data_IF_183587768023
#
_entry.id   IF_183587768023
#
_cell.length_a   1.000
_cell.length_b   1.000
_cell.length_c   1.000
_cell.angle_alpha   90.00
_cell.angle_beta   90.00
_cell.angle_gamma   90.00
#
_symmetry.space_group_name_H-M   'P 1'
#
loop_
_entity.id
_entity.type
_entity.pdbx_description
1 polymer ?
#
# COMPACT_ATOMS: atom_id res chain seq x y z
N UNK A 1 -6.10 7.72 -10.31
CA UNK A 1 -5.03 8.22 -9.59
C UNK A 1 -4.77 9.51 -10.00
N UNK A 2 -4.53 9.73 -11.50
CA UNK A 2 -4.37 11.28 -11.49
C UNK A 2 -5.53 12.14 -11.12
N UNK A 3 -6.84 12.28 -10.83
CA UNK A 3 -7.90 12.63 -10.86
C UNK A 3 -7.98 13.48 -9.18
N UNK A 4 -7.58 12.26 -8.69
CA UNK A 4 -7.25 11.92 -7.03
C UNK A 4 -6.67 12.91 -6.44
N UNK A 5 -4.89 13.31 -7.37
CA UNK A 5 -4.34 14.00 -7.19
C UNK A 5 -4.22 15.19 -7.22
N UNK A 6 -4.73 15.27 -8.56
CA UNK A 6 -5.44 16.86 -9.05
C UNK A 6 -5.83 17.45 -8.03
N UNK A 7 -6.71 16.89 -7.54
CA UNK A 7 -7.69 17.18 -6.16
C UNK A 7 -7.01 17.60 -5.05
N UNK A 8 -6.47 16.61 -4.53
CA UNK A 8 -5.50 16.62 -3.13
C UNK A 8 -4.70 18.15 -3.66
N UNK A 9 -3.98 17.94 -4.63
CA UNK A 9 -3.01 19.75 -4.83
C UNK A 9 -3.77 20.95 -4.85
N UNK A 10 -4.71 21.14 -5.40
CA UNK A 10 -5.74 21.86 -5.16
C UNK A 10 -6.34 22.34 -4.16
N UNK A 11 -6.13 21.26 -3.19
CA UNK A 11 -6.54 21.69 -1.98
C UNK A 11 -5.45 21.97 -0.90
N UNK A 12 -4.21 21.67 -1.61
CA UNK A 12 -3.31 22.65 -0.30
C UNK A 12 -2.53 23.73 -1.00
N UNK A 13 -2.50 23.86 -2.99
CA UNK A 13 -2.66 25.20 -3.63
C UNK A 13 -3.82 26.51 -2.74
N UNK A 14 -5.27 25.62 -2.41
CA UNK A 14 -5.90 26.89 -1.66
C UNK A 14 -5.36 27.35 -0.60
N UNK A 15 -4.77 26.21 0.29
CA UNK A 15 -4.41 26.91 1.68
C UNK A 15 -3.44 27.62 1.72
N UNK A 16 -2.42 27.23 0.85
CA UNK A 16 -1.30 28.11 0.22
C UNK A 16 -1.55 29.62 -0.08
N UNK A 17 -2.60 29.93 -1.13
CA UNK A 17 -2.98 31.24 -1.53
C UNK A 17 -3.78 31.66 -0.71
N UNK A 18 -4.68 31.23 0.86
CA UNK A 18 -5.35 31.78 2.02
C UNK A 18 -3.78 31.98 3.07
N UNK A 19 -3.42 31.59 2.99
CA UNK A 19 -1.91 31.67 3.88
C UNK A 19 -0.81 32.88 3.23
N UNK A 20 -0.82 33.23 2.11
CA UNK A 20 -0.29 34.37 1.42
C UNK A 20 -0.99 35.34 1.67
N UNK A 21 -2.22 35.77 1.30
CA UNK A 21 -2.92 36.47 1.51
C UNK A 21 -3.07 37.20 2.93
N UNK A 22 -3.16 36.18 3.68
CA UNK A 22 -3.27 36.67 5.25
C UNK A 22 -1.58 36.77 5.77
N UNK A 23 -0.68 36.37 5.44
CA UNK A 23 0.35 36.82 5.51
C UNK A 23 0.62 38.33 5.12
N UNK A 24 0.05 39.06 3.83
CA UNK A 24 -0.05 40.30 3.13
C UNK A 24 -0.60 41.27 3.86
N UNK A 25 -1.79 40.21 4.61
CA UNK A 25 -3.38 41.52 5.22
C UNK A 25 -3.47 41.51 6.30
N UNK A 26 -3.03 40.74 7.35
CA UNK A 26 -3.13 40.54 8.54
C UNK A 26 -2.06 40.36 9.25
N UNK A 27 -1.73 41.77 10.58
CA UNK A 27 -0.48 41.96 10.85
C UNK A 27 -0.91 40.35 12.08
N UNK A 28 -1.68 40.36 12.43
CA UNK A 28 -2.09 39.57 13.78
C UNK A 28 -1.30 37.66 13.14
N UNK A 29 -2.14 37.65 11.87
CA UNK A 29 -1.29 36.16 11.55
C UNK A 29 0.12 36.11 11.21
N UNK A 30 0.22 37.43 10.45
CA UNK A 30 2.00 37.67 9.99
C UNK A 30 2.76 37.82 11.79
N UNK A 31 2.25 38.26 12.66
CA UNK A 31 2.63 37.61 13.95
C UNK A 31 2.74 36.27 14.61
N UNK A 32 2.39 35.50 14.23
CA UNK A 32 2.23 33.84 14.77
C UNK A 32 3.30 33.41 13.68
N UNK A 33 3.16 34.25 12.94
CA UNK A 33 3.73 33.35 11.30
C UNK A 33 5.01 33.18 11.68
N UNK A 34 5.89 34.57 12.14
CA UNK A 34 7.70 34.90 12.60
C UNK A 34 7.51 33.96 13.81
N UNK A 35 6.43 33.81 15.27
CA UNK A 35 6.74 32.98 16.29
C UNK A 35 7.21 32.11 15.54
N UNK A 36 6.49 30.98 14.42
CA UNK A 36 6.20 29.67 14.18
C UNK A 36 7.99 29.85 13.32
N UNK A 37 8.23 30.66 12.65
CA UNK A 37 9.88 30.66 12.52
C UNK A 37 10.56 31.18 13.37
N UNK A 38 10.47 31.46 14.42
CA UNK A 38 11.54 31.42 15.68
C UNK A 38 11.49 30.06 16.81
N UNK A 39 10.50 29.70 16.39
CA UNK A 39 10.78 27.90 16.87
C UNK A 39 11.93 27.58 16.32
N UNK A 40 12.34 27.72 15.10
CA UNK A 40 14.05 26.91 14.11
C UNK A 40 13.26 25.52 14.26
N UNK A 41 14.69 24.89 14.33
CA UNK A 41 14.48 23.02 14.18
C UNK A 41 13.29 22.51 14.68
N UNK A 42 12.22 23.32 15.64
CA UNK A 42 11.40 22.27 16.22
C UNK A 42 10.21 22.62 15.44
N UNK A 43 9.80 23.55 14.62
CA UNK A 43 9.16 23.61 13.91
C UNK A 43 9.41 23.15 12.49
N UNK A 44 10.51 22.60 12.32
CA UNK A 44 11.07 21.96 11.02
C UNK A 44 10.87 20.35 10.91
N UNK A 45 11.27 20.26 12.06
CA UNK A 45 11.00 18.74 12.72
C UNK A 45 9.26 18.62 12.58
N UNK A 46 8.91 19.03 12.98
CA UNK A 46 7.00 18.95 12.98
C UNK A 46 7.27 18.97 11.32
N UNK A 47 7.50 19.82 10.32
CA UNK A 47 7.04 19.51 9.02
C UNK A 47 8.00 18.25 8.18
N UNK A 48 8.45 18.00 9.07
CA UNK A 48 8.93 16.58 8.71
C UNK A 48 8.56 15.06 8.53
N UNK A 49 7.60 15.80 9.57
CA UNK A 49 6.33 14.55 9.84
C UNK A 49 5.31 14.62 8.59
N UNK A 50 5.09 15.72 7.99
CA UNK A 50 4.40 16.07 6.31
C UNK A 50 4.81 15.56 5.49
N UNK A 51 6.01 15.99 5.05
CA UNK A 51 7.20 15.36 4.19
C UNK A 51 8.70 15.40 4.19
N UNK A 52 8.92 14.30 4.27
CA UNK A 52 10.60 14.03 4.37
C UNK A 52 11.19 13.53 3.28
N UNK A 53 12.21 14.31 1.93
CA UNK A 53 13.22 13.78 0.84
C UNK A 53 14.37 13.37 1.48
N UNK A 54 13.93 11.81 1.45
CA UNK A 54 15.15 10.98 1.14
C UNK A 54 15.41 9.77 1.97
N UNK A 55 16.14 9.03 2.51
CA UNK A 55 16.00 7.21 3.26
C UNK A 55 16.24 7.70 4.21
N UNK A 56 15.20 6.37 4.98
CA UNK A 56 15.10 6.47 6.44
C UNK A 56 16.35 6.39 7.26
N UNK A 57 16.92 7.00 8.48
CA UNK A 57 18.22 6.93 8.99
C UNK A 57 17.21 7.09 10.61
N UNK A 58 17.82 5.72 11.43
CA UNK A 58 17.54 5.82 12.73
C UNK A 58 18.84 6.56 13.16
N UNK A 59 18.94 7.42 13.98
CA UNK A 59 19.88 7.75 14.56
C UNK A 59 20.87 8.98 14.19
N UNK A 60 20.49 9.41 12.94
CA UNK A 60 21.50 10.17 12.07
C UNK A 60 20.91 11.75 11.77
N UNK A 61 20.74 12.78 12.23
CA UNK A 61 20.29 14.08 11.35
C UNK A 61 20.48 13.98 9.86
N UNK A 62 19.45 15.22 9.52
CA UNK A 62 17.75 15.21 9.88
C UNK A 62 17.22 14.08 10.16
N UNK A 63 16.67 13.95 11.27
CA UNK A 63 15.81 12.77 11.91
C UNK A 63 14.43 12.76 11.40
N UNK A 64 14.86 12.32 9.63
CA UNK A 64 13.25 11.72 9.02
C UNK A 64 12.41 10.40 10.00
N UNK A 65 11.43 11.03 10.29
CA UNK A 65 10.85 9.43 11.42
C UNK A 65 10.38 8.51 10.30
N UNK A 66 9.37 8.50 9.53
CA UNK A 66 8.37 8.08 8.86
C UNK A 66 8.90 7.58 7.03
N UNK A 67 9.18 6.53 6.89
CA UNK A 67 9.37 6.03 5.62
C UNK A 67 7.74 5.58 4.84
N UNK A 68 6.59 6.06 5.15
CA UNK A 68 5.76 5.57 4.69
C UNK A 68 4.68 6.60 4.73
N UNK A 69 5.18 8.32 4.31
CA UNK A 69 4.31 9.81 4.27
C UNK A 69 3.46 9.45 2.72
N UNK A 70 4.29 8.92 2.04
CA UNK A 70 3.10 8.46 0.64
C UNK A 70 2.23 8.05 0.67
N UNK A 71 2.31 6.60 1.19
CA UNK A 71 1.30 5.73 1.75
C UNK A 71 0.22 6.34 2.72
N UNK A 72 0.40 6.56 3.72
CA UNK A 72 -0.54 7.51 4.49
C UNK A 72 -1.11 8.47 3.97
N UNK A 73 -0.14 9.15 2.72
CA UNK A 73 -1.20 10.16 2.04
C UNK A 73 -2.50 9.27 1.06
N UNK A 74 -2.14 8.41 0.59
CA UNK A 74 -2.99 7.18 -0.33
C UNK A 74 -3.86 7.41 0.81
N UNK A 75 -3.81 6.32 2.33
CA UNK A 75 -4.77 5.84 3.22
C UNK A 75 -5.50 7.05 3.34
N UNK A 76 -5.01 8.62 4.24
CA UNK A 76 -5.76 9.43 4.23
C UNK A 76 -7.04 9.68 2.96
N UNK A 77 -6.71 9.78 1.84
CA UNK A 77 -7.68 9.87 1.01
C UNK A 77 -8.44 9.06 0.92
N UNK A 78 -8.35 7.48 1.19
CA UNK A 78 -9.31 6.59 0.74
C UNK A 78 -10.08 6.29 2.21
N UNK A 79 -9.23 6.16 3.21
CA UNK A 79 -9.80 5.64 4.66
C UNK A 79 -10.85 7.17 5.06
N UNK A 80 -10.02 8.47 4.96
CA UNK A 80 -10.76 9.59 5.44
C UNK A 80 -11.25 11.08 4.81
N UNK A 81 -11.24 10.43 3.60
CA UNK A 81 -12.21 11.40 2.43
C UNK A 81 -13.08 10.90 1.72
N UNK A 82 -12.24 10.30 0.74
CA UNK A 82 -12.84 9.35 -0.21
C UNK A 82 -14.32 8.11 0.49
N UNK A 83 -13.76 7.58 1.54
CA UNK A 83 -15.16 6.75 2.37
C UNK A 83 -16.39 7.91 2.56
N UNK A 84 -16.47 8.98 2.28
CA UNK A 84 -17.66 9.94 2.43
C UNK A 84 -18.35 9.59 1.15
N UNK A 85 -17.57 8.75 -0.17
CA UNK A 85 -18.88 8.24 -1.10
C UNK A 85 -19.54 6.96 -0.70
N UNK A 86 -18.86 6.62 0.16
CA UNK A 86 -19.22 4.56 0.94
C UNK A 86 -20.49 4.98 1.65
N UNK A 87 -20.47 5.96 2.42
CA UNK A 87 -21.73 6.50 3.38
C UNK A 87 -22.50 6.91 2.82
N UNK A 88 -22.76 7.22 1.23
CA UNK A 88 -24.06 7.87 0.95
C UNK A 88 -25.12 6.64 1.00
N UNK A 89 -24.95 6.15 -0.10
CA UNK A 89 -26.16 4.96 -0.31
C UNK A 89 -25.27 3.18 -0.58
N UNK A 90 -25.67 2.12 -0.52
CA UNK A 90 -25.30 0.75 -0.83
C UNK A 90 -24.65 0.63 -2.51
N UNK A 91 -25.30 1.90 -3.69
CA UNK A 91 -25.18 2.05 -4.97
C UNK A 91 -23.30 2.30 -4.67
N UNK A 92 -23.33 3.62 -3.89
CA UNK A 92 -22.14 4.51 -4.13
C UNK A 92 -21.17 3.79 -2.86
N UNK A 93 -21.57 2.88 -2.04
CA UNK A 93 -20.55 2.04 -1.65
C UNK A 93 -19.40 1.17 -2.75
N UNK A 94 -20.34 0.36 -3.26
CA UNK A 94 -20.26 -0.26 -4.62
C UNK A 94 -19.27 0.05 -5.70
N UNK A 95 -19.77 1.75 -6.13
CA UNK A 95 -18.57 2.68 -6.66
C UNK A 95 -17.28 2.71 -6.24
N UNK A 96 -17.31 3.04 -4.80
CA UNK A 96 -16.25 2.92 -3.79
C UNK A 96 -15.18 2.06 -3.82
N UNK A 97 -15.88 0.84 -3.38
CA UNK A 97 -15.09 -0.33 -3.25
C UNK A 97 -13.96 -0.49 -5.01
N UNK A 98 -15.29 -0.50 -5.87
CA UNK A 98 -14.57 -0.43 -7.24
C UNK A 98 -13.26 0.45 -7.90
N UNK A 99 -13.79 1.39 -7.11
CA UNK A 99 -12.98 2.82 -7.57
C UNK A 99 -11.49 2.72 -6.58
N UNK A 100 -11.91 2.12 -5.50
CA UNK A 100 -10.43 1.49 -4.31
C UNK A 100 -9.39 0.84 -4.85
N UNK A 101 -10.69 -0.58 -5.43
CA UNK A 101 -9.32 -1.60 -6.17
C UNK A 101 -8.80 -1.37 -7.39
N UNK A 102 -9.20 -0.67 -8.41
CA UNK A 102 -8.63 -0.32 -9.40
C UNK A 102 -6.76 0.97 -8.86
N UNK A 103 -7.46 1.81 -7.82
CA UNK A 103 -6.43 2.55 -6.93
C UNK A 103 -5.48 1.37 -6.26
N UNK A 104 -5.74 0.36 -5.67
CA UNK A 104 -4.71 -0.58 -5.54
C UNK A 104 -4.11 -1.07 -6.77
N UNK A 105 -4.28 -1.31 -7.47
CA UNK A 105 -4.26 -1.74 -8.93
C UNK A 105 -3.21 -0.90 -9.33
N UNK A 106 -3.36 0.27 -9.47
CA UNK A 106 -2.42 1.37 -9.51
C UNK A 106 -1.14 1.61 -8.40
N UNK A 107 -1.64 1.17 -7.66
CA UNK A 107 -0.45 1.48 -6.30
C UNK A 107 0.61 0.18 -6.62
N UNK A 108 -0.14 -1.05 -6.77
CA UNK A 108 0.67 -2.51 -7.28
C UNK A 108 1.72 -1.96 -8.29
N UNK A 109 1.38 -1.24 -9.28
CA UNK A 109 2.02 -1.29 -10.36
C UNK A 109 3.16 -0.35 -10.74
N UNK A 110 3.17 0.72 -9.48
CA UNK A 110 3.83 1.63 -9.24
C UNK A 110 5.29 0.76 -8.63
N UNK A 111 5.34 -0.28 -8.86
CA UNK A 111 6.16 -1.34 -7.59
C UNK A 111 6.55 -2.16 -8.73
N UNK A 112 6.40 -2.17 -9.79
CA UNK A 112 6.58 -2.79 -11.10
C UNK A 112 8.36 -2.90 -11.49
N UNK A 113 8.99 -1.72 -10.99
CA UNK A 113 10.22 -1.59 -11.70
C UNK A 113 11.40 -1.97 -10.32
N UNK A 114 11.08 -2.40 -9.16
CA UNK A 114 11.82 -3.95 -8.48
C UNK A 114 12.42 -4.68 -9.85
N UNK A 115 12.24 -5.60 -10.67
CA UNK A 115 12.95 -6.96 -11.27
C UNK A 115 13.96 -5.93 -12.50
N UNK A 116 15.41 -6.46 -12.73
CA UNK A 116 16.39 -5.64 -13.07
C UNK A 116 16.73 -5.70 -14.63
N UNK A 117 15.01 -6.74 -15.11
CA UNK A 117 14.55 -6.49 -16.40
C UNK A 117 14.36 -5.00 -17.01
N UNK A 118 14.10 -4.23 -16.07
CA UNK A 118 13.44 -2.44 -15.75
C UNK A 118 14.32 -1.54 -15.20
N UNK A 119 15.52 -1.79 -15.24
CA UNK A 119 16.63 -1.12 -14.70
C UNK A 119 16.67 -0.02 -14.88
N UNK A 120 16.62 -0.04 -15.66
CA UNK A 120 16.80 1.41 -16.88
C UNK A 120 15.18 2.35 -16.84
N UNK A 121 14.25 2.51 -16.57
CA UNK A 121 12.90 2.44 -15.91
C UNK A 121 13.03 2.92 -14.86
N UNK A 122 13.57 2.26 -14.02
CA UNK A 122 14.13 2.74 -12.64
C UNK A 122 14.62 3.85 -12.35
N UNK A 123 16.09 3.70 -13.42
CA UNK A 123 16.43 5.28 -13.09
C UNK A 123 16.12 5.97 -13.80
N UNK A 124 15.49 6.03 -14.53
CA UNK A 124 14.95 6.82 -15.22
C UNK A 124 13.64 8.33 -14.12
N UNK A 125 12.95 6.83 -13.84
CA UNK A 125 11.74 7.78 -12.58
C UNK A 125 12.44 8.24 -11.69
N UNK A 126 13.59 7.62 -11.37
CA UNK A 126 14.06 8.31 -9.93
C UNK A 126 14.93 9.65 -10.54
N UNK A 127 15.82 10.08 -11.86
CA UNK A 127 15.98 10.71 -11.86
C UNK A 127 15.34 12.18 -12.35
N UNK A 128 14.02 11.38 -12.96
CA UNK A 128 12.96 12.26 -12.73
C UNK A 128 12.45 12.87 -11.76
N UNK A 129 11.52 12.22 -10.43
CA UNK A 129 12.01 12.37 -9.61
C UNK A 129 12.91 13.49 -8.88
N UNK A 130 13.75 13.68 -8.61
CA UNK A 130 14.78 14.39 -8.01
C UNK A 130 15.29 15.95 -9.06
N UNK A 131 14.92 15.95 -10.46
CA UNK A 131 14.88 16.32 -11.35
C UNK A 131 13.56 17.28 -11.32
N UNK A 132 12.21 16.89 -11.21
CA UNK A 132 10.82 17.34 -10.74
C UNK A 132 10.79 18.09 -9.53
N UNK A 133 11.40 17.70 -8.51
CA UNK A 133 11.11 18.11 -7.32
C UNK A 133 12.11 19.37 -6.90
N UNK A 134 13.69 18.97 -7.54
CA UNK A 134 14.83 19.66 -7.00
C UNK A 134 15.48 19.16 -5.93
N UNK A 135 16.85 19.16 -6.09
CA UNK A 135 17.62 18.49 -4.73
C UNK A 135 17.31 19.21 -3.24
N UNK A 136 17.23 20.03 -3.37
CA UNK A 136 16.65 21.01 -2.10
C UNK A 136 15.66 20.01 -1.40
N UNK A 137 14.46 19.63 -2.08
CA UNK A 137 13.22 19.28 -1.30
C UNK A 137 13.33 18.00 -1.39
N UNK A 138 14.07 16.90 -2.67
CA UNK A 138 14.68 15.78 -2.58
C UNK A 138 15.39 14.97 -1.40
N UNK A 139 16.41 15.81 -1.40
CA UNK A 139 17.31 15.24 -0.44
C UNK A 139 17.23 16.47 1.13
N UNK A 140 16.66 16.29 1.33
CA UNK A 140 16.18 17.32 2.70
C UNK A 140 17.75 18.29 3.40
N UNK A 141 17.85 19.06 2.47
CA UNK A 141 19.00 20.06 3.17
C UNK A 141 20.34 19.62 2.26
N UNK A 142 20.27 18.96 1.43
CA UNK A 142 21.67 18.54 0.91
C UNK A 142 22.41 17.56 1.09
N UNK A 143 21.81 16.56 2.72
CA UNK A 143 22.61 15.87 2.98
C UNK A 143 23.41 14.89 2.37
N UNK A 144 24.58 14.75 2.33
CA UNK A 144 25.50 14.00 1.84
C UNK A 144 25.22 12.40 1.96
N UNK A 145 24.82 11.94 3.02
CA UNK A 145 24.33 10.79 3.09
C UNK A 145 23.35 10.06 2.62
N UNK A 146 22.51 11.35 2.29
CA UNK A 146 21.02 10.56 1.60
C UNK A 146 21.46 10.87 -0.05
N UNK A 147 22.09 11.49 -0.34
CA UNK A 147 22.80 11.91 -2.09
C UNK A 147 23.26 10.53 -2.15
N UNK A 148 24.49 9.89 -1.55
CA UNK A 148 25.02 8.57 -1.82
C UNK A 148 24.63 7.45 -1.69
N UNK A 149 23.74 7.51 -0.94
CA UNK A 149 22.10 6.41 -0.78
C UNK A 149 21.55 6.31 -2.09
N UNK A 150 21.64 7.56 -2.52
CA UNK A 150 20.82 7.79 -3.62
C UNK A 150 21.17 6.90 -4.90
N UNK A 151 22.59 7.49 -5.23
CA UNK A 151 23.47 7.56 -6.34
C UNK A 151 23.99 5.43 -6.04
N UNK A 152 24.16 4.99 -4.70
CA UNK A 152 24.37 3.70 -4.66
C UNK A 152 23.11 3.10 -5.11
N UNK A 153 21.84 3.25 -4.46
CA UNK A 153 20.98 2.88 -5.31
C UNK A 153 20.15 2.81 -7.27
N UNK A 154 20.28 3.98 -7.29
CA UNK A 154 19.94 4.56 -8.83
C UNK A 154 21.32 3.26 -9.66
N UNK A 155 22.82 3.32 -9.29
CA UNK A 155 23.57 2.55 -9.54
C UNK A 155 23.33 0.68 -9.40
N UNK A 156 22.88 0.37 -8.55
CA UNK A 156 22.29 -1.24 -8.46
C UNK A 156 21.25 -1.08 -9.69
N UNK A 157 21.85 -2.33 -10.58
CA UNK A 157 21.28 -2.56 -12.00
C UNK A 157 20.40 -4.72 -11.60
N UNK A 158 20.50 -5.01 -10.33
CA UNK A 158 19.86 -6.27 -9.95
C UNK A 158 18.73 -6.15 -9.30
N UNK A 159 17.46 -7.53 -9.18
CA UNK A 159 16.44 -7.05 -8.71
C UNK A 159 16.31 -6.75 -7.36
N UNK A 160 15.74 -5.68 -6.90
CA UNK A 160 15.41 -4.84 -5.94
C UNK A 160 14.01 -5.49 -5.23
N UNK A 161 13.68 -7.39 -5.12
CA UNK A 161 12.74 -7.95 -4.84
C UNK A 161 13.44 -8.51 -3.55
N UNK A 162 12.85 -8.46 -2.29
CA UNK A 162 13.41 -9.28 -1.00
C UNK A 162 12.97 -11.01 -1.24
N UNK A 163 13.64 -11.16 -0.07
CA UNK A 163 13.55 -12.22 0.56
C UNK A 163 12.24 -12.85 0.87
N UNK A 164 11.41 -13.88 0.92
CA UNK A 164 11.91 -14.85 -0.34
C UNK A 164 10.62 -14.40 -1.67
N UNK A 165 11.06 -14.45 -3.21
CA UNK A 165 11.65 -15.84 -3.45
C UNK A 165 13.63 -15.33 -3.73
N UNK A 166 14.14 -14.28 -4.17
CA UNK A 166 14.98 -13.33 -4.09
C UNK A 166 15.99 -14.10 -3.21
N UNK A 167 16.89 -15.39 -3.90
CA UNK A 167 18.35 -15.74 -2.90
C UNK A 167 19.12 -14.75 -2.09
N UNK A 168 19.65 -13.74 -3.02
CA UNK A 168 20.38 -13.23 -3.16
C UNK A 168 19.53 -11.68 -3.14
N UNK A 169 18.99 -11.03 -2.07
CA UNK A 169 18.25 -10.11 -1.78
C UNK A 169 19.37 -8.75 -2.13
N UNK A 170 18.94 -7.78 -2.42
CA UNK A 170 19.87 -6.16 -2.14
C UNK A 170 19.69 -5.96 -0.83
N UNK A 171 20.88 -5.40 -0.46
CA UNK A 171 21.45 -4.76 1.23
C UNK A 171 19.79 -3.63 1.33
N UNK A 172 19.74 -4.07 2.86
CA UNK A 172 18.66 -3.44 3.31
C UNK A 172 18.66 -1.76 2.84
N UNK A 173 19.91 -0.81 3.11
CA UNK A 173 19.64 0.32 2.69
C UNK A 173 19.84 0.55 0.78
N UNK A 174 19.53 -0.15 0.08
CA UNK A 174 19.11 0.26 -1.02
C UNK A 174 17.76 0.13 -0.98
N UNK A 175 16.86 -1.45 -0.63
CA UNK A 175 16.23 -1.37 -0.40
C UNK A 175 15.44 -0.02 0.35
N UNK A 176 15.44 -0.13 1.44
CA UNK A 176 14.58 1.42 2.11
C UNK A 176 15.13 2.33 1.31
N UNK A 177 15.91 3.03 0.50
CA UNK A 177 16.24 4.11 -0.08
C UNK A 177 15.07 3.71 -1.52
N UNK A 178 14.82 2.51 -2.11
CA UNK A 178 14.24 2.49 -3.10
C UNK A 178 12.98 2.85 -2.32
N UNK A 179 12.33 2.10 -1.48
CA UNK A 179 11.06 2.15 -0.73
C UNK A 179 10.65 3.70 -0.08
N UNK A 180 11.60 4.41 0.06
CA UNK A 180 11.27 5.69 0.51
C UNK A 180 10.44 6.59 -1.09
N UNK A 181 11.18 6.25 -1.85
CA UNK A 181 10.34 6.85 -3.52
C UNK A 181 9.05 6.43 -3.70
N UNK A 182 8.31 5.46 -2.72
CA UNK A 182 7.15 5.39 -3.16
C UNK A 182 6.39 4.97 -2.16
N UNK A 183 4.79 5.14 -2.41
CA UNK A 183 3.62 4.56 -1.36
C UNK A 183 4.30 3.11 -1.27
N UNK A 184 4.53 3.12 0.24
CA UNK A 184 5.14 1.35 0.22
C UNK A 184 4.23 0.36 -0.37
N UNK A 185 4.70 0.00 -0.67
CA UNK A 185 3.76 -1.49 -1.99
C UNK A 185 3.64 -2.53 -1.21
N UNK A 186 4.25 -3.18 -0.06
CA UNK A 186 3.80 -4.54 0.77
C UNK A 186 2.83 -4.44 1.78
N UNK A 187 3.08 -2.61 2.69
CA UNK A 187 1.88 -2.60 3.67
C UNK A 187 0.61 -1.70 3.04
N UNK A 188 0.86 -0.59 2.76
CA UNK A 188 -0.10 0.67 2.46
C UNK A 188 -1.78 -0.45 1.48
N UNK A 189 -1.07 -1.51 0.37
CA UNK A 189 -2.07 -1.94 -0.60
C UNK A 189 -2.93 -3.27 0.23
N UNK A 190 -2.03 -3.62 1.09
CA UNK A 190 -2.91 -4.98 1.92
C UNK A 190 -4.03 -4.40 2.80
N UNK A 191 -3.21 -3.43 3.43
CA UNK A 191 -4.11 -2.69 4.50
C UNK A 191 -5.33 -1.93 4.44
N UNK A 192 -5.16 -1.43 3.10
CA UNK A 192 -6.92 -0.85 2.05
C UNK A 192 -7.01 -2.01 1.54
N UNK A 193 -7.37 -3.40 1.39
CA UNK A 193 -7.55 -4.38 0.65
C UNK A 193 -8.49 -5.08 2.03
N UNK A 194 -7.75 -5.47 3.00
CA UNK A 194 -8.43 -5.44 3.96
C UNK A 194 -9.51 -5.09 4.64
N UNK A 195 -8.98 -3.35 4.61
CA UNK A 195 -9.93 -2.56 5.02
C UNK A 195 -11.59 -2.62 4.18
N UNK A 196 -11.08 -3.19 2.26
CA UNK A 196 -12.42 -3.18 1.64
C UNK A 196 -12.87 -4.67 1.72
N UNK A 197 -12.40 -5.28 2.72
CA UNK A 197 -13.20 -6.57 3.11
C UNK A 197 -14.02 -6.31 4.01
N UNK A 198 -13.52 -5.46 4.95
CA UNK A 198 -14.24 -5.20 6.24
C UNK A 198 -15.74 -4.93 5.87
N UNK A 199 -15.52 -3.72 5.15
CA UNK A 199 -16.11 -2.84 4.83
C UNK A 199 -17.28 -3.83 3.90
N UNK A 200 -17.18 -4.86 3.31
CA UNK A 200 -17.94 -5.65 2.74
C UNK A 200 -18.66 -6.94 3.39
N UNK A 201 -17.86 -7.25 4.29
CA UNK A 201 -18.41 -8.66 5.36
C UNK A 201 -19.05 -7.77 6.16
N UNK A 202 -19.61 -6.85 6.44
CA UNK A 202 -20.31 -6.50 7.50
C UNK A 202 -20.21 -7.00 8.58
N UNK A 203 -18.93 -6.94 9.39
CA UNK A 203 -18.93 -7.81 10.92
C UNK A 203 -18.61 -7.00 12.10
N UNK A 204 -19.13 -5.00 11.82
CA UNK A 204 -19.44 -4.44 12.85
C UNK A 204 -18.85 -2.62 11.92
N UNK A 205 -19.20 -1.94 12.76
CA UNK A 205 -18.52 -0.68 12.40
C UNK A 205 -16.64 -0.49 12.21
N UNK A 206 -16.37 -0.37 11.16
CA UNK A 206 -14.86 -0.38 10.61
C UNK A 206 -14.55 1.25 11.23
N UNK A 207 -13.47 1.35 12.07
CA UNK A 207 -12.81 2.47 12.57
C UNK A 207 -11.27 2.00 11.94
N UNK A 208 -10.90 2.84 10.48
CA UNK A 208 -9.18 2.83 10.42
C UNK A 208 -8.69 3.57 11.06
N UNK A 209 -7.28 3.05 11.73
CA UNK A 209 -6.41 4.10 12.54
C UNK A 209 -5.23 3.96 11.60
N UNK A 210 -4.90 3.54 10.36
CA UNK A 210 -4.01 3.26 9.91
C UNK A 210 -2.88 4.64 9.42
N UNK A 211 -3.58 5.45 9.53
CA UNK A 211 -3.07 7.11 9.68
C UNK A 211 -2.77 7.62 11.22
N UNK A 212 -3.43 6.62 11.81
CA UNK A 212 -3.24 7.27 13.58
C UNK A 212 -2.56 6.32 13.89
N UNK A 213 -0.80 6.35 13.77
CA UNK A 213 0.25 5.65 14.66
C UNK A 213 0.18 5.47 15.98
N UNK A 214 -0.21 6.45 16.62
CA UNK A 214 -0.20 6.65 17.64
C UNK A 214 -0.89 7.14 18.86
N UNK A 215 -1.22 6.91 20.26
CA UNK A 215 -2.10 7.75 20.78
C UNK A 215 -1.66 8.03 21.96
N UNK A 216 -1.96 8.92 22.18
CA UNK A 216 -1.23 9.43 23.79
C UNK A 216 -2.75 9.96 24.80
N UNK A 217 -1.67 10.01 26.13
CA UNK A 217 -2.55 10.42 27.24
C UNK A 217 -1.29 10.31 28.23
N UNK A 218 -1.11 12.22 28.57
CA UNK A 218 0.34 12.42 29.41
C UNK A 218 1.23 12.30 28.55
N UNK A 219 2.65 11.75 28.98
CA UNK A 219 3.56 11.47 29.03
C UNK A 219 3.91 9.92 27.79
N UNK A 220 2.44 9.28 28.34
CA UNK A 220 2.57 7.81 27.67
C UNK A 220 1.47 7.62 26.13
N UNK A 221 2.38 7.03 25.47
CA UNK A 221 2.58 7.09 23.90
C UNK A 221 2.58 5.52 23.95
N UNK A 222 0.90 4.88 23.35
CA UNK A 222 1.01 3.58 23.16
C UNK A 222 0.52 3.34 21.18
N UNK A 223 0.89 1.99 20.43
CA UNK A 223 0.68 2.50 18.84
C UNK A 223 -0.67 1.11 19.30
N UNK A 224 -1.77 2.05 18.30
CA UNK A 224 -3.16 1.10 18.52
C UNK A 224 -3.00 -0.12 17.31
N UNK A 225 -3.99 -0.75 17.46
CA UNK A 225 -3.82 -1.43 15.90
C UNK A 225 -4.23 -0.94 14.60
N UNK A 226 -4.05 -1.64 13.46
CA UNK A 226 -4.28 -0.81 12.03
C UNK A 226 -5.98 -0.42 12.01
N UNK A 227 -6.71 -1.32 12.22
CA UNK A 227 -8.33 -1.01 12.97
C UNK A 227 -8.50 -1.31 14.02
N UNK A 228 -9.94 -0.64 14.25
CA UNK A 228 -11.07 -1.09 14.89
C UNK A 228 -12.24 -1.51 14.68
N UNK A 229 -12.63 -2.67 15.07
CA UNK A 229 -13.56 -3.15 14.67
C UNK A 229 -14.48 -3.08 16.21
N UNK A 230 -16.13 -1.71 15.63
CA UNK A 230 -17.35 -1.79 17.03
C UNK A 230 -17.89 -2.46 16.35
N UNK A 231 -18.36 -3.57 17.66
CA UNK A 231 -19.76 -4.44 17.37
C UNK A 231 -21.20 -4.02 17.68
N UNK A 232 -21.97 -4.81 16.93
CA UNK A 232 -23.38 -3.76 17.97
C UNK A 232 -24.03 -4.16 19.47
N UNK A 233 -22.92 -5.32 19.82
CA UNK A 233 -22.88 -5.39 21.44
C UNK A 233 -22.33 -4.86 22.07
N UNK A 234 -21.75 -4.15 21.95
CA UNK A 234 -20.93 -3.18 22.38
C UNK A 234 -19.18 -3.92 22.69
N UNK A 235 -18.88 -4.87 21.65
CA UNK A 235 -17.54 -5.54 21.64
C UNK A 235 -16.80 -4.12 20.64
N UNK A 236 -15.44 -4.28 21.12
CA UNK A 236 -14.07 -3.13 20.46
C UNK A 236 -13.45 -4.30 20.23
N UNK A 237 -12.84 -4.57 19.26
CA UNK A 237 -11.90 -5.27 18.44
C UNK A 237 -10.56 -4.58 17.92
N UNK A 238 -9.68 -5.08 18.47
CA UNK A 238 -8.49 -4.36 17.38
C UNK A 238 -7.83 -5.45 16.38
N UNK A 239 -7.57 -5.17 15.16
CA UNK A 239 -7.24 -6.08 14.27
C UNK A 239 -5.88 -5.25 13.58
N UNK A 240 -5.28 -6.02 13.90
CA UNK A 240 -3.29 -5.55 13.36
C UNK A 240 -3.47 -6.52 12.46
N UNK A 241 -2.77 -5.33 10.78
CA UNK A 241 -2.84 -6.37 9.54
C UNK A 241 -1.09 -6.89 9.54
N UNK A 242 -1.27 -7.69 8.95
CA UNK A 242 0.02 -8.44 9.14
C UNK A 242 0.89 -9.51 10.54
N UNK A 243 1.97 -9.98 10.29
CA UNK A 243 2.14 -10.52 11.58
C UNK A 243 4.21 -9.62 11.66
N UNK A 244 4.44 -10.02 13.31
CA UNK A 244 5.55 -9.73 13.53
C UNK A 244 5.87 -7.75 14.59
N UNK A 245 4.49 -7.66 14.80
CA UNK A 245 3.88 -6.32 15.72
C UNK A 245 3.17 -6.70 16.87
N UNK A 246 3.56 -8.56 16.64
CA UNK A 246 2.79 -9.01 18.28
C UNK A 246 2.53 -8.37 19.48
N UNK A 247 3.75 -7.56 19.91
CA UNK A 247 4.24 -6.53 21.04
C UNK A 247 3.64 -5.55 20.83
N UNK A 248 3.94 -4.94 19.97
CA UNK A 248 3.01 -2.91 20.47
C UNK A 248 1.38 -3.79 20.52
N UNK A 249 0.95 -4.59 19.83
CA UNK A 249 -0.55 -5.11 19.72
C UNK A 249 -0.57 -5.76 21.42
N UNK A 250 -0.12 -6.78 22.01
CA UNK A 250 -0.20 -7.06 23.39
C UNK A 250 -0.01 -5.77 24.15
N UNK A 251 0.80 -4.92 23.90
CA UNK A 251 0.90 -3.89 24.69
C UNK A 251 -0.51 -2.63 24.35
N UNK A 252 -0.63 -2.44 23.43
CA UNK A 252 -2.25 -2.31 23.50
C UNK A 252 -3.27 -2.88 24.56
N UNK A 253 -3.29 -4.17 24.07
CA UNK A 253 -4.33 -4.55 24.78
C UNK A 253 -4.31 -5.09 25.87
N UNK A 254 -3.12 -4.84 26.83
CA UNK A 254 -3.16 -4.82 28.00
C UNK A 254 -3.40 -3.21 28.72
N UNK A 255 -2.92 -2.58 27.93
CA UNK A 255 -3.32 -0.69 28.59
C UNK A 255 -4.88 -0.61 28.43
N UNK A 256 -5.24 -0.59 27.28
CA UNK A 256 -6.93 -0.11 26.97
C UNK A 256 -7.81 -1.53 27.30
N UNK A 257 -7.40 -2.89 27.92
CA UNK A 257 -8.55 -3.92 27.82
C UNK A 257 -9.48 -3.82 26.56
N UNK A 258 -8.74 -3.62 25.14
CA UNK A 258 -9.64 -4.00 24.02
C UNK A 258 -8.36 -5.60 23.25
N UNK A 259 -9.16 -6.26 23.49
CA UNK A 259 -8.50 -7.64 22.62
C UNK A 259 -7.87 -7.60 21.38
N UNK A 260 -6.41 -7.54 21.12
CA UNK A 260 -6.31 -8.10 19.38
C UNK A 260 -5.81 -9.15 18.70
N UNK A 261 -6.28 -8.89 17.57
CA UNK A 261 -5.95 -10.32 16.79
C UNK A 261 -5.02 -9.74 15.92
N UNK A 262 -4.38 -10.49 15.06
CA UNK A 262 -3.50 -10.45 13.81
C UNK A 262 -4.45 -10.95 12.66
N UNK A 263 -4.75 -10.42 11.57
CA UNK A 263 -5.47 -10.54 10.35
C UNK A 263 -4.19 -10.69 9.17
N UNK A 264 -4.89 -11.45 8.22
CA UNK A 264 -3.70 -11.15 6.97
C UNK A 264 -4.38 -11.68 5.62
N UNK A 265 -4.06 -10.97 4.48
CA UNK A 265 -5.05 -11.84 2.83
C UNK A 265 -4.47 -13.12 3.06
N UNK A 266 -5.79 -14.42 2.55
CA UNK A 266 -5.32 -15.41 2.26
C UNK A 266 -4.20 -15.42 1.36
N UNK A 267 -3.61 -16.48 1.74
CA UNK A 267 -1.99 -16.59 1.09
C UNK A 267 -1.07 -15.50 1.03
N UNK A 268 -1.42 -14.32 1.78
CA UNK A 268 -0.48 -13.02 1.66
C UNK A 268 -0.67 -12.66 0.44
N UNK A 269 -2.02 -12.14 -0.79
CA UNK A 269 -2.07 -11.56 -1.36
C UNK A 269 -1.67 -9.82 -1.04
N UNK A 270 -1.50 -9.44 -2.38
CA UNK A 270 -1.27 -9.51 -3.97
C UNK A 270 0.10 -10.65 -4.06
N UNK A 271 0.04 -11.34 -5.06
CA UNK A 271 0.97 -12.16 -5.39
C UNK A 271 2.09 -11.09 -6.70
N UNK A 272 3.23 -11.79 -6.79
CA UNK A 272 4.59 -11.50 -7.55
C UNK A 272 4.55 -12.18 -8.67
N UNK A 273 4.57 -12.13 -9.77
CA UNK A 273 4.82 -13.07 -10.89
C UNK A 273 6.09 -13.43 -10.39
N UNK A 274 6.05 -15.08 -10.49
CA UNK A 274 7.51 -15.70 -10.72
C UNK A 274 8.65 -16.04 -11.37
N UNK A 275 8.39 -15.41 -13.02
CA UNK A 275 8.99 -15.10 -13.82
C UNK A 275 9.03 -13.65 -14.07
N UNK A 276 8.42 -12.73 -14.21
CA UNK A 276 8.77 -11.27 -14.14
C UNK A 276 8.86 -10.63 -13.14
N UNK A 277 8.63 -11.09 -11.86
CA UNK A 277 9.07 -10.53 -10.55
C UNK A 277 8.09 -8.94 -10.17
N UNK A 278 7.39 -8.87 -11.12
CA UNK A 278 6.10 -7.92 -10.98
C UNK A 278 4.86 -7.97 -10.63
N UNK A 279 4.25 -7.44 -9.97
CA UNK A 279 2.90 -7.67 -9.17
C UNK A 279 1.65 -8.17 -10.22
N UNK A 280 0.84 -9.06 -9.71
CA UNK A 280 0.06 -9.52 -10.15
C UNK A 280 -1.18 -8.63 -10.18
N UNK A 281 -2.20 -7.89 -10.50
CA UNK A 281 -3.25 -6.80 -10.33
C UNK A 281 -4.62 -8.13 -10.28
N UNK A 282 -5.53 -7.26 -9.59
CA UNK A 282 -6.84 -7.74 -9.78
C UNK A 282 -7.83 -7.61 -10.99
N UNK A 283 -8.18 -8.30 -11.25
CA UNK A 283 -8.56 -8.41 -12.98
C UNK A 283 -10.18 -7.88 -12.83
N UNK A 284 -10.60 -7.51 -14.07
CA UNK A 284 -11.96 -6.60 -14.21
C UNK A 284 -12.95 -7.27 -13.33
N UNK A 285 -12.86 -9.00 -13.75
CA UNK A 285 -13.71 -9.83 -12.96
C UNK A 285 -13.60 -9.82 -11.42
N UNK A 286 -13.30 -10.12 -11.30
CA UNK A 286 -12.77 -10.06 -9.52
C UNK A 286 -13.45 -8.46 -9.15
N UNK A 287 -12.87 -7.60 -9.67
CA UNK A 287 -13.36 -5.94 -9.32
C UNK A 287 -14.78 -6.02 -8.97
N UNK A 288 -15.30 -6.29 -10.44
CA UNK A 288 -16.80 -5.83 -10.19
C UNK A 288 -17.70 -7.05 -9.34
N UNK A 289 -17.11 -8.27 -9.40
CA UNK A 289 -18.08 -9.57 -8.14
C UNK A 289 -17.82 -8.67 -7.26
N UNK A 290 -16.18 -8.43 -6.44
CA UNK A 290 -15.97 -7.90 -5.37
C UNK A 290 -17.08 -6.71 -4.74
N UNK A 291 -17.00 -5.86 -5.71
CA UNK A 291 -18.01 -4.65 -5.71
C UNK A 291 -19.25 -4.60 -5.45
N UNK A 292 -19.70 -5.53 -6.17
CA UNK A 292 -21.33 -5.76 -6.49
C UNK A 292 -22.02 -6.89 -5.20
N UNK A 293 -21.10 -7.86 -5.29
CA UNK A 293 -21.65 -9.21 -4.25
C UNK A 293 -20.81 -9.22 -3.29
N UNK A 294 -19.98 -8.86 -2.81
CA UNK A 294 -19.00 -8.64 -1.84
C UNK A 294 -18.30 -10.22 -1.45
N UNK A 295 -18.04 -10.43 -0.56
CA UNK A 295 -17.62 -11.53 0.06
C UNK A 295 -18.15 -12.71 -0.18
N UNK A 296 -17.16 -13.69 -1.02
CA UNK A 296 -18.46 -14.85 -1.56
C UNK A 296 -18.46 -15.81 0.48
N UNK A 297 -19.72 -16.14 -0.17
CA UNK A 297 -20.67 -16.92 1.16
C UNK A 297 -19.37 -18.36 1.72
N UNK A 298 -19.09 -18.75 0.82
CA UNK A 298 -18.33 -20.49 0.73
C UNK A 298 -16.72 -19.33 0.93
N UNK A 299 -16.64 -18.22 0.97
CA UNK A 299 -15.14 -17.86 1.14
C UNK A 299 -14.29 -18.72 0.08
N UNK A 300 -14.77 -19.01 -1.00
CA UNK A 300 -13.96 -19.58 -2.24
C UNK A 300 -14.05 -18.39 -2.65
N UNK A 301 -12.00 -18.14 -2.17
CA UNK A 301 -11.29 -17.06 -2.85
C UNK A 301 -10.88 -17.48 -4.64
N UNK A 302 -11.01 -18.20 -4.60
CA UNK A 302 -10.46 -18.74 -6.16
C UNK A 302 -11.83 -18.55 -7.34
N UNK A 303 -11.51 -17.68 -8.40
CA UNK A 303 -12.03 -17.85 -9.72
C UNK A 303 -11.33 -18.35 -10.89
N UNK A 304 -11.99 -19.59 -11.24
CA UNK A 304 -11.79 -20.28 -12.27
C UNK A 304 -11.36 -19.32 -13.54
N UNK A 305 -10.71 -18.94 -14.23
CA UNK A 305 -10.61 -18.20 -15.64
C UNK A 305 -11.37 -18.68 -16.87
N UNK A 306 -11.19 -20.13 -16.82
CA UNK A 306 -12.23 -21.12 -17.83
C UNK A 306 -13.45 -20.92 -17.81
N UNK A 307 -14.17 -20.41 -16.97
CA UNK A 307 -15.40 -20.23 -16.50
C UNK A 307 -15.69 -18.67 -16.61
N UNK A 308 -14.94 -17.56 -16.74
CA UNK A 308 -14.88 -16.16 -16.85
C UNK A 308 -15.26 -15.90 -17.93
N UNK A 309 -16.15 -14.64 -18.31
CA UNK A 309 -16.62 -14.30 -19.35
C UNK A 309 -15.68 -13.65 -20.60
N UNK A 310 -14.73 -13.21 -19.66
CA UNK A 310 -13.76 -12.55 -20.55
C UNK A 310 -12.54 -13.28 -20.75
N UNK A 311 -12.37 -14.89 -20.76
CA UNK A 311 -11.20 -15.56 -20.96
C UNK A 311 -10.51 -15.66 -22.17
N UNK A 312 -11.40 -15.36 -23.15
CA UNK A 312 -10.98 -15.17 -24.51
C UNK A 312 -10.20 -16.37 -25.23
N UNK A 313 -10.41 -17.43 -24.48
CA UNK A 313 -9.57 -18.46 -25.23
C UNK A 313 -7.67 -18.70 -24.31
N UNK A 314 -7.84 -18.04 -23.40
CA UNK A 314 -6.82 -17.38 -22.74
C UNK A 314 -6.06 -16.36 -22.82
N UNK A 315 -6.69 -15.53 -23.75
CA UNK A 315 -5.75 -13.91 -24.06
C UNK A 315 -6.23 -12.63 -22.84
N UNK A 316 -7.31 -13.11 -22.15
CA UNK A 316 -7.13 -12.18 -21.28
C UNK A 316 -6.17 -11.74 -20.62
N UNK A 317 -5.70 -10.65 -19.78
CA UNK A 317 -3.77 -10.00 -19.69
C UNK A 317 -4.01 -10.26 -18.16
N UNK A 318 -4.59 -10.77 -17.69
CA UNK A 318 -5.10 -10.46 -16.03
C UNK A 318 -4.93 -12.13 -15.88
N UNK A 319 -4.97 -13.13 -16.86
CA UNK A 319 -4.46 -14.27 -16.08
C UNK A 319 -4.19 -14.84 -15.09
N UNK A 320 -3.60 -15.00 -14.12
CA UNK A 320 -2.34 -15.88 -13.68
C UNK A 320 -2.91 -17.06 -13.31
N UNK A 321 -1.33 -17.90 -13.69
CA UNK A 321 -1.15 -19.59 -13.81
C UNK A 321 -0.75 -19.64 -12.01
N UNK A 322 -1.15 -21.14 -11.73
CA UNK A 322 -0.68 -21.69 -10.93
C UNK A 322 -0.19 -22.59 -10.59
N UNK A 323 1.24 -22.94 -11.14
CA UNK A 323 1.42 -24.33 -11.68
C UNK A 323 2.85 -25.02 -10.77
N UNK A 324 3.65 -25.79 -10.41
CA UNK A 324 4.40 -26.45 -10.27
C UNK A 324 5.71 -26.37 -11.60
N UNK A 325 6.51 -24.74 -11.19
CA UNK A 325 7.70 -24.73 -12.50
C UNK A 325 8.72 -23.70 -11.96
N UNK A 326 9.57 -23.67 -12.49
CA UNK A 326 10.87 -22.53 -12.09
C UNK A 326 10.85 -21.26 -11.82
N UNK A 327 10.73 -20.63 -10.95
CA UNK A 327 10.93 -19.18 -11.08
C UNK A 327 11.94 -18.66 -11.54
N UNK A 328 12.16 -17.15 -11.66
CA UNK A 328 13.27 -16.01 -12.11
C UNK A 328 14.90 -16.28 -11.84
N UNK A 329 14.51 -17.03 -10.85
CA UNK A 329 16.14 -17.50 -9.88
C UNK A 329 16.75 -19.29 -10.43
N UNK A 330 15.71 -19.83 -10.82
CA UNK A 330 15.77 -21.53 -11.17
C UNK A 330 15.51 -21.87 -10.05
N UNK A 331 15.00 -21.76 -9.49
CA UNK A 331 14.26 -22.95 -8.16
C UNK A 331 12.82 -23.91 -8.76
N UNK A 332 12.72 -24.53 -8.67
CA UNK A 332 11.12 -25.34 -8.89
C UNK A 332 10.51 -25.04 -7.61
N UNK A 333 9.57 -24.58 -7.95
CA UNK A 333 8.46 -24.79 -6.40
C UNK A 333 6.46 -24.31 -7.61
N UNK A 334 5.84 -24.26 -6.31
CA UNK A 334 4.45 -24.06 -6.88
C UNK A 334 4.99 -22.41 -6.99
N UNK A 335 4.49 -22.22 -8.28
CA UNK A 335 4.69 -20.56 -8.51
C UNK A 335 3.71 -20.48 -9.23
N UNK A 336 3.82 -18.91 -9.13
CA UNK A 336 2.54 -17.89 -9.75
C UNK A 336 3.51 -17.09 -10.72
N UNK A 337 2.29 -16.99 -11.60
CA UNK A 337 2.93 -16.58 -12.87
C UNK A 337 1.50 -15.57 -13.39
N UNK A 338 2.02 -14.27 -14.59
CA UNK A 338 0.77 -13.80 -15.19
C UNK A 338 0.89 -14.70 -16.35
N UNK A 339 0.05 -15.41 -16.63
CA UNK A 339 -0.42 -15.97 -17.95
C UNK A 339 0.34 -16.31 -19.14
N UNK A 340 0.40 -14.65 -19.52
CA UNK A 340 1.32 -14.17 -20.79
C UNK A 340 2.96 -14.03 -20.53
N UNK A 341 3.19 -14.59 -19.32
CA UNK A 341 4.92 -14.40 -18.76
C UNK A 341 5.28 -16.05 -19.50
N UNK A 342 4.21 -16.86 -19.42
CA UNK A 342 4.62 -18.37 -20.19
C UNK A 342 5.08 -18.70 -21.23
N UNK A 343 5.67 -19.24 -21.59
CA UNK A 343 6.16 -19.68 -23.30
C UNK A 343 5.22 -20.31 -23.81
N UNK A 344 4.93 -19.80 -24.97
CA UNK A 344 4.07 -20.94 -26.11
C UNK A 344 3.52 -22.28 -25.99
N UNK A 345 4.66 -22.74 -25.52
CA UNK A 345 4.79 -24.37 -25.58
C UNK A 345 3.97 -24.76 -23.95
N UNK A 346 4.41 -23.96 -22.86
CA UNK A 346 3.89 -24.43 -21.84
C UNK A 346 2.58 -23.69 -21.17
N UNK A 347 2.38 -22.34 -22.41
CA UNK A 347 0.73 -22.13 -22.38
C UNK A 347 -0.19 -23.41 -23.07
N UNK A 348 0.18 -23.70 -24.06
CA UNK A 348 -0.44 -24.73 -24.74
C UNK A 348 -0.72 -25.96 -23.64
N UNK A 349 0.44 -26.35 -23.24
CA UNK A 349 0.26 -27.51 -22.33
C UNK A 349 -0.94 -26.98 -21.08
N UNK A 350 -0.83 -25.80 -20.52
CA UNK A 350 -1.21 -26.01 -19.03
C UNK A 350 -3.15 -25.40 -20.09
N UNK A 351 -3.60 -24.82 -21.09
CA UNK A 351 -5.30 -24.55 -21.55
C UNK A 351 -5.24 -25.98 -21.92
N UNK A 352 -4.59 -27.40 -22.72
CA UNK A 352 -5.34 -28.57 -22.57
C UNK A 352 -4.89 -29.50 -21.61
N UNK A 353 -4.15 -29.31 -20.90
CA UNK A 353 -3.36 -30.09 -19.72
C UNK A 353 -4.17 -29.70 -17.92
N UNK A 354 -4.25 -28.89 -17.76
CA UNK A 354 -4.13 -28.40 -16.53
C UNK A 354 -5.12 -26.77 -16.55
N UNK A 355 -6.31 -26.72 -17.13
CA UNK A 355 -6.90 -25.67 -17.13
C UNK A 355 -7.65 -24.52 -16.08
N UNK A 356 -7.81 -25.62 -15.12
CA UNK A 356 -8.21 -25.62 -13.60
C UNK A 356 -6.78 -24.88 -13.44
N UNK A 357 -5.91 -24.40 -13.49
CA UNK A 357 -4.94 -23.68 -13.15
C UNK A 357 -4.85 -22.19 -13.28
N UNK A 358 -5.71 -21.67 -14.26
CA UNK A 358 -5.72 -20.36 -14.64
C UNK A 358 -6.74 -19.78 -13.65
N UNK A 359 -5.80 -18.98 -12.56
CA UNK A 359 -7.31 -18.58 -11.90
C UNK A 359 -7.06 -16.93 -11.72
N UNK A 360 -7.68 -16.48 -10.96
CA UNK A 360 -7.87 -14.93 -10.37
C UNK A 360 -8.40 -15.12 -8.95
N UNK A 361 -7.60 -13.97 -7.87
CA UNK A 361 -8.23 -14.31 -6.61
C UNK A 361 -8.66 -12.86 -6.04
N UNK A 362 -10.05 -13.15 -4.86
CA UNK A 362 -10.62 -12.19 -4.40
C UNK A 362 -9.80 -12.36 -2.93
N UNK A 363 -10.12 -10.94 -2.47
CA UNK A 363 -8.70 -10.36 -1.53
C UNK A 363 -9.50 -10.46 -0.22
N UNK A 364 -9.73 -12.09 0.32
CA UNK A 364 -10.37 -12.63 1.06
C UNK A 364 -9.14 -12.22 2.60
N UNK A 365 -9.59 -12.30 3.69
CA UNK A 365 -8.54 -12.44 4.87
C UNK A 365 -8.77 -13.22 5.64
N UNK A 366 -7.89 -13.67 6.20
CA UNK A 366 -7.82 -14.84 7.31
C UNK A 366 -7.80 -14.57 8.15
N UNK A 367 -7.95 -15.24 9.68
CA UNK A 367 -8.70 -14.98 10.91
C UNK A 367 -9.55 -14.40 11.45
N UNK A 368 -11.04 -14.06 10.16
CA UNK A 368 -11.97 -13.72 10.88
C UNK A 368 -13.07 -14.63 10.04
N UNK A 369 -12.63 -15.68 10.17
CA UNK A 369 -13.41 -16.90 9.61
C UNK A 369 -14.91 -17.17 10.38
N UNK A 370 -14.59 -17.49 11.87
CA UNK A 370 -15.73 -17.43 12.60
C UNK A 370 -16.48 -16.21 13.31
N UNK A 371 -16.11 -15.18 12.44
CA UNK A 371 -16.90 -14.36 12.90
C UNK A 371 -18.43 -13.86 12.56
N UNK A 372 -19.34 -13.45 13.23
CA UNK A 372 -21.03 -13.54 12.49
C UNK A 372 -20.91 -12.29 11.88
N UNK A 373 -21.58 -12.44 10.86
CA UNK A 373 -21.76 -10.87 9.90
C UNK A 373 -22.75 -10.54 11.17
N UNK A 374 -22.92 -8.97 11.12
CA UNK A 374 -24.25 -8.47 11.39
C UNK A 374 -25.05 -7.44 10.73
#
# INVERSE_FOLDING_TARGET
MREVLRRLAISAKHLIVLDDFLINNDSEYRRIEEKLEQMGEDYLDFCRELYFGGSKTRGNPPLGSRQMILSDIFQYIITSRAYYLAVKDANYKKKFVKIVMYLVNQWLIMDCFGPREVSFLRRELMKTLRESIGDRDFFEAGDDYHIRRFEETLEYDDDLIPKPPNPHPPDKSILDTYDSLFPKIRGGPIEILVYLYLLQRRLGFVVSLLTQQRLISGDRVITPPDILLLRSKGEVIGLEIGRGKEKQSADFSLVTGIPTFSIDLVERQPFRCDECGRWITYCDRVIELYSERGVPEDHNYVIHCIDCPYFNDGECPDIMCYIESTNRYGVSRKARYHFRCLDSITRREVLSNNPESLVAYYPLVEGLEKFPEE
#
